data_IF_137191625147
#
_entry.id   IF_137191625147
#
_cell.length_a   1.000
_cell.length_b   1.000
_cell.length_c   1.000
_cell.angle_alpha   90.00
_cell.angle_beta   90.00
_cell.angle_gamma   90.00
#
_symmetry.space_group_name_H-M   'P 1'
#
loop_
_entity.id
_entity.type
_entity.pdbx_description
1 polymer ?
#
# COMPACT_ATOMS: atom_id res chain seq x y z
N UNK A 1 12.62 30.64 14.47
CA UNK A 1 11.71 29.57 13.84
C UNK A 1 12.12 28.49 13.70
N UNK A 2 12.05 27.23 14.84
CA UNK A 2 12.39 26.25 15.37
C UNK A 2 13.64 25.38 14.32
N UNK A 3 14.40 25.10 14.14
CA UNK A 3 15.36 24.04 13.69
C UNK A 3 14.26 22.24 14.32
N UNK A 4 13.90 21.81 12.83
CA UNK A 4 13.43 20.79 13.30
C UNK A 4 14.55 19.45 12.61
N UNK A 5 15.66 19.71 13.60
CA UNK A 5 16.81 18.62 13.70
C UNK A 5 16.30 17.60 14.61
N UNK A 6 16.21 16.58 13.96
CA UNK A 6 15.22 15.04 15.12
C UNK A 6 16.02 15.03 16.30
N UNK A 7 15.64 15.03 17.15
CA UNK A 7 15.64 15.36 18.42
C UNK A 7 15.89 13.29 18.86
N UNK A 8 17.50 13.04 18.70
CA UNK A 8 18.16 12.30 19.16
C UNK A 8 17.82 11.02 18.06
N UNK A 9 19.35 10.43 17.85
CA UNK A 9 19.36 9.36 16.89
C UNK A 9 18.67 8.43 17.09
N UNK A 10 17.60 7.80 16.63
CA UNK A 10 17.02 6.48 16.66
C UNK A 10 17.71 5.35 16.97
N UNK A 11 17.62 4.54 17.58
CA UNK A 11 18.26 3.56 18.57
C UNK A 11 18.67 3.11 16.41
N UNK A 12 20.28 2.44 17.04
CA UNK A 12 20.76 1.89 15.31
C UNK A 12 19.84 1.28 14.28
N UNK A 13 20.02 2.41 13.37
CA UNK A 13 18.40 1.88 12.48
C UNK A 13 18.48 0.48 11.94
N UNK A 14 17.42 -0.30 12.03
CA UNK A 14 17.48 -1.77 11.60
C UNK A 14 17.42 -1.51 9.71
N UNK A 15 18.23 -2.16 9.15
CA UNK A 15 18.31 -1.45 7.49
C UNK A 15 18.19 -3.07 7.14
N UNK A 16 18.02 -4.35 7.65
CA UNK A 16 18.50 -5.85 6.65
C UNK A 16 16.91 -5.96 6.06
N UNK A 17 15.70 -5.10 6.36
CA UNK A 17 14.21 -5.37 5.98
C UNK A 17 14.16 -4.34 4.34
N UNK A 18 15.17 -3.66 4.28
CA UNK A 18 15.94 -3.04 3.09
C UNK A 18 14.09 -2.72 2.66
N UNK A 19 14.18 -1.62 3.51
CA UNK A 19 12.96 -0.57 2.98
C UNK A 19 13.85 0.56 2.32
N UNK A 20 12.81 1.03 1.07
CA UNK A 20 13.45 1.86 0.41
C UNK A 20 12.19 3.32 0.24
N UNK A 21 11.42 3.21 0.15
CA UNK A 21 10.48 4.48 -0.29
C UNK A 21 8.98 4.11 0.29
N UNK A 22 7.91 4.74 0.60
CA UNK A 22 6.60 4.48 0.66
C UNK A 22 6.10 4.45 -0.94
N UNK A 23 5.84 3.29 -0.99
CA UNK A 23 5.15 2.63 -2.59
C UNK A 23 4.21 3.31 -3.06
N UNK A 24 2.90 2.90 -1.88
CA UNK A 24 1.89 3.69 -2.26
C UNK A 24 0.87 3.77 -1.05
N UNK A 25 -0.34 4.68 -0.96
CA UNK A 25 -1.07 4.61 -0.17
C UNK A 25 -2.83 3.93 -0.27
N UNK A 26 -2.94 2.82 0.13
CA UNK A 26 -4.28 2.36 -0.59
C UNK A 26 -5.73 3.08 -0.27
N UNK A 27 -6.23 3.51 -0.72
CA UNK A 27 -7.79 4.19 -0.09
C UNK A 27 -8.84 3.38 -1.34
N UNK A 28 -9.59 2.65 -0.26
CA UNK A 28 -10.84 2.33 -0.81
C UNK A 28 -11.81 3.10 -0.76
N UNK A 29 -12.47 3.15 -1.87
CA UNK A 29 -13.70 3.73 -2.96
C UNK A 29 -14.43 3.05 -3.36
N UNK A 30 -15.90 4.20 -2.99
CA UNK A 30 -17.26 2.90 -3.60
C UNK A 30 -17.06 3.05 -5.24
N UNK A 31 -16.72 4.44 -5.90
CA UNK A 31 -16.80 4.59 -7.10
C UNK A 31 -15.61 4.66 -7.63
N UNK A 32 -14.99 3.76 -8.06
CA UNK A 32 -13.23 4.14 -9.09
C UNK A 32 -12.91 5.45 -9.78
N UNK A 33 -14.12 5.27 -11.02
CA UNK A 33 -14.25 6.24 -12.13
C UNK A 33 -14.72 8.03 -11.49
N UNK A 34 -15.40 7.69 -10.78
CA UNK A 34 -15.76 9.33 -10.06
C UNK A 34 -14.46 9.63 -8.71
N UNK A 35 -13.97 8.31 -8.36
CA UNK A 35 -12.63 8.69 -7.36
C UNK A 35 -11.03 9.09 -8.67
N UNK A 36 -11.11 8.77 -9.53
CA UNK A 36 -9.65 9.05 -10.57
C UNK A 36 -10.32 10.06 -10.80
N UNK A 37 -11.53 10.63 -11.67
CA UNK A 37 -12.06 12.36 -11.73
C UNK A 37 -11.75 13.18 -10.72
N UNK A 38 -12.22 13.13 -9.56
CA UNK A 38 -11.77 13.73 -8.28
C UNK A 38 -10.27 14.11 -8.33
N UNK A 39 -9.57 12.69 -8.08
CA UNK A 39 -8.35 13.12 -7.60
C UNK A 39 -7.62 13.51 -8.59
N UNK A 40 -8.04 13.92 -9.81
CA UNK A 40 -7.09 14.25 -11.13
C UNK A 40 -7.60 16.06 -11.09
N UNK A 41 -8.73 16.14 -11.19
CA UNK A 41 -9.35 17.54 -10.98
C UNK A 41 -9.40 18.30 -9.99
N UNK A 42 -8.98 17.73 -8.79
CA UNK A 42 -8.72 18.69 -7.58
C UNK A 42 -7.80 18.37 -7.46
N UNK A 43 -6.73 17.65 -7.13
CA UNK A 43 -5.40 17.44 -7.07
C UNK A 43 -4.15 17.41 -7.89
N UNK A 44 -4.65 17.86 -9.29
CA UNK A 44 -3.75 17.29 -10.60
C UNK A 44 -2.89 15.95 -10.74
N UNK A 45 -3.66 14.99 -9.45
CA UNK A 45 -2.70 13.52 -10.04
C UNK A 45 -2.88 13.28 -11.30
N UNK A 46 -2.13 12.88 -11.89
CA UNK A 46 -2.16 11.56 -13.11
C UNK A 46 -2.52 9.98 -12.38
N UNK A 47 -3.31 9.32 -13.19
CA UNK A 47 -3.55 8.03 -12.95
C UNK A 47 -2.58 7.46 -14.01
N UNK A 48 -1.90 6.80 -13.63
CA UNK A 48 -0.45 6.45 -14.39
C UNK A 48 -0.83 4.87 -15.08
N UNK A 49 -1.99 3.87 -13.92
CA UNK A 49 -2.02 2.63 -14.14
C UNK A 49 -3.36 2.03 -13.76
N UNK A 50 -4.01 1.13 -14.27
CA UNK A 50 -5.66 1.04 -13.95
C UNK A 50 -5.45 -0.57 -13.92
N UNK A 51 -5.47 -1.72 -13.60
CA UNK A 51 -6.05 -2.88 -13.54
C UNK A 51 -7.51 -3.44 -13.27
N UNK A 52 -8.35 -4.66 -13.26
CA UNK A 52 -9.31 -5.34 -12.72
C UNK A 52 -8.66 -6.82 -12.96
N UNK A 53 -8.83 -6.75 -11.43
CA UNK A 53 -7.93 -8.20 -10.30
C UNK A 53 -9.76 -8.87 -9.98
N UNK A 54 -10.11 -9.44 -10.89
CA UNK A 54 -11.30 -10.37 -11.20
C UNK A 54 -11.04 -11.53 -9.65
N UNK A 55 -9.92 -11.83 -9.61
CA UNK A 55 -9.74 -13.02 -8.58
C UNK A 55 -9.89 -12.36 -7.44
N UNK A 56 -9.53 -11.09 -7.03
CA UNK A 56 -9.40 -10.44 -6.02
C UNK A 56 -10.78 -9.93 -5.46
N UNK A 57 -11.72 -9.52 -6.91
CA UNK A 57 -12.58 -8.90 -6.84
C UNK A 57 -12.61 -7.64 -6.52
N UNK A 58 -11.36 -6.97 -7.22
CA UNK A 58 -11.03 -5.25 -7.07
C UNK A 58 -10.89 -4.57 -8.47
N UNK A 59 -11.07 -3.74 -8.96
CA UNK A 59 -10.46 -2.67 -9.49
C UNK A 59 -9.80 -1.54 -8.97
N UNK A 60 -8.75 -0.98 -9.56
CA UNK A 60 -7.91 -0.42 -8.60
C UNK A 60 -7.12 0.28 -10.28
N UNK A 61 -6.38 1.80 -9.37
CA UNK A 61 -5.90 2.75 -10.11
C UNK A 61 -4.54 2.78 -9.58
N UNK A 62 -3.28 3.36 -10.07
CA UNK A 62 -2.53 4.17 -9.62
C UNK A 62 -2.11 5.82 -10.01
N UNK A 63 -2.41 6.28 -9.13
CA UNK A 63 -2.32 7.74 -9.34
C UNK A 63 -0.71 7.79 -8.53
N UNK A 64 -0.18 8.98 -9.51
CA UNK A 64 1.48 9.03 -9.14
C UNK A 64 0.93 10.46 -8.45
N UNK A 65 1.50 10.93 -7.35
CA UNK A 65 2.08 12.16 -6.53
C UNK A 65 3.36 13.14 -7.03
N UNK A 66 3.54 14.33 -7.55
CA UNK A 66 4.55 14.95 -8.01
C UNK A 66 4.84 15.09 -9.61
N UNK A 67 5.70 15.38 -10.19
CA UNK A 67 5.76 15.62 -11.34
C UNK A 67 6.24 14.44 -12.36
N UNK A 68 6.18 13.42 -11.77
CA UNK A 68 6.88 12.07 -12.35
C UNK A 68 6.15 10.86 -11.60
N UNK A 69 6.30 9.80 -12.61
CA UNK A 69 5.77 8.49 -11.21
C UNK A 69 6.91 7.79 -10.79
N UNK A 70 7.64 8.47 -10.17
CA UNK A 70 9.15 7.70 -9.30
C UNK A 70 8.60 8.05 -7.82
N UNK A 71 8.33 8.86 -7.55
CA UNK A 71 7.87 8.83 -5.65
C UNK A 71 6.06 8.16 -5.38
N UNK A 72 6.35 8.23 -3.89
CA UNK A 72 4.79 7.57 -3.72
C UNK A 72 3.53 7.69 -4.42
N UNK A 73 3.04 6.55 -4.60
CA UNK A 73 1.34 6.82 -5.09
C UNK A 73 0.29 6.64 -4.15
N UNK A 74 -0.91 6.96 -4.72
CA UNK A 74 -1.95 6.78 -4.40
C UNK A 74 -2.90 5.36 -5.12
N UNK A 75 -3.15 4.95 -4.27
CA UNK A 75 -3.47 3.11 -5.21
C UNK A 75 -5.30 3.46 -4.46
N UNK A 76 -6.05 3.71 -5.65
CA UNK A 76 -7.85 3.52 -5.27
C UNK A 76 -7.89 2.43 -5.40
N UNK A 77 -8.77 1.87 -4.68
CA UNK A 77 -9.63 0.45 -4.66
C UNK A 77 -10.51 0.41 -4.88
N UNK A 78 -11.66 -0.03 -5.82
CA UNK A 78 -13.25 -0.40 -5.60
C UNK A 78 -12.96 -1.63 -6.14
N UNK A 79 -14.52 -1.91 -5.14
CA UNK A 79 -14.96 -3.75 -5.16
C UNK A 79 -15.52 -3.90 -6.09
N UNK A 80 -15.75 -4.76 -6.96
CA UNK A 80 -16.15 -5.42 -8.22
C UNK A 80 -17.30 -6.38 -7.56
N UNK A 81 -17.44 -6.52 -5.95
CA UNK A 81 -19.07 -6.55 -5.38
C UNK A 81 -18.85 -6.47 -3.97
N UNK A 82 -19.95 -6.42 -2.88
CA UNK A 82 -19.99 -6.09 -1.57
C UNK A 82 -19.43 -7.59 -0.47
N UNK A 83 -19.27 -8.52 -1.26
CA UNK A 83 -18.97 -9.91 -0.52
C UNK A 83 -16.86 -9.26 -0.78
N UNK A 84 -16.67 -8.73 -1.78
CA UNK A 84 -14.74 -8.99 -1.65
C UNK A 84 -14.17 -8.16 0.14
N UNK A 85 -12.89 -7.96 -0.21
CA UNK A 85 -12.21 -7.66 0.77
C UNK A 85 -12.50 -6.15 1.05
N UNK A 86 -12.68 -5.62 0.12
CA UNK A 86 -12.59 -3.84 -0.20
C UNK A 86 -14.10 -3.84 0.24
N UNK A 87 -15.20 -4.42 -0.77
CA UNK A 87 -16.57 -4.45 -0.43
C UNK A 87 -16.94 -4.34 1.24
N UNK A 88 -16.24 -5.81 1.92
CA UNK A 88 -16.57 -5.09 3.55
C UNK A 88 -15.56 -4.61 4.11
N UNK A 89 -14.94 -3.86 3.60
CA UNK A 89 -14.49 -3.06 4.45
C UNK A 89 -15.11 -1.75 4.20
N UNK A 90 -15.40 -1.48 3.18
CA UNK A 90 -16.41 0.15 2.74
C UNK A 90 -17.67 -0.42 3.90
N UNK A 91 -18.16 -1.39 3.69
CA UNK A 91 -19.56 -1.68 4.90
C UNK A 91 -18.91 -1.64 5.97
N UNK A 92 -17.80 -1.86 6.83
CA UNK A 92 -17.81 -1.95 8.16
C UNK A 92 -17.17 -0.54 8.64
N UNK A 93 -16.08 0.21 7.20
CA UNK A 93 -15.29 1.44 7.94
C UNK A 93 -16.08 2.99 6.62
N UNK A 94 -16.50 2.52 5.91
CA UNK A 94 -16.97 3.59 4.76
C UNK A 94 -15.59 3.89 4.06
N UNK A 95 -15.41 4.72 3.24
CA UNK A 95 -14.43 4.74 2.23
C UNK A 95 -13.03 5.52 2.85
N UNK A 96 -11.71 5.21 2.63
CA UNK A 96 -10.99 5.95 3.64
C UNK A 96 -9.43 5.00 3.57
N UNK A 97 -8.74 4.89 4.30
CA UNK A 97 -7.23 4.92 3.91
C UNK A 97 -7.50 3.40 4.26
N UNK A 98 -6.90 1.85 3.59
CA UNK A 98 -7.40 0.84 4.10
C UNK A 98 -6.12 0.11 4.02
N UNK A 99 -4.62 0.45 3.38
CA UNK A 99 -3.47 0.06 3.74
C UNK A 99 -2.10 1.22 3.34
N UNK A 100 -1.18 0.86 4.16
CA UNK A 100 0.38 1.62 3.52
C UNK A 100 1.17 0.45 3.13
N UNK A 101 1.42 0.68 1.76
CA UNK A 101 3.08 0.00 1.46
C UNK A 101 4.43 0.71 1.12
N UNK A 102 5.63 -0.40 1.46
CA UNK A 102 6.45 -0.14 1.61
C UNK A 102 7.37 -0.95 0.43
N UNK A 103 8.15 0.24 -0.37
CA UNK A 103 8.97 -0.58 -1.42
C UNK A 103 9.99 -1.33 -0.70
N UNK A 104 10.63 -2.45 -0.81
CA UNK A 104 11.52 -3.65 -0.20
C UNK A 104 12.37 -4.35 -1.39
N UNK A 105 13.48 -4.08 -1.10
CA UNK A 105 15.24 -4.55 -2.02
C UNK A 105 14.54 -6.37 -1.92
N UNK A 106 14.05 -6.66 -1.17
CA UNK A 106 14.01 -8.31 -1.46
C UNK A 106 12.65 -8.31 -0.31
N UNK A 107 11.97 -9.36 -1.01
CA UNK A 107 10.67 -9.33 -0.32
C UNK A 107 10.43 -10.57 0.53
N UNK A 108 11.57 -11.95 0.18
CA UNK A 108 11.99 -12.91 0.78
C UNK A 108 12.92 -12.43 2.04
N UNK A 109 13.74 -11.47 2.00
CA UNK A 109 14.52 -11.03 3.32
C UNK A 109 13.93 -10.67 3.92
N UNK A 110 13.28 -9.58 3.65
CA UNK A 110 11.77 -8.80 4.32
C UNK A 110 11.28 -9.80 5.49
N UNK A 111 10.13 -10.52 4.55
CA UNK A 111 9.32 -11.52 5.38
C UNK A 111 10.07 -12.30 6.24
N UNK A 112 11.29 -12.71 6.00
CA UNK A 112 12.00 -13.64 6.93
C UNK A 112 12.49 -13.27 8.49
N UNK A 113 13.11 -11.58 7.77
CA UNK A 113 13.10 -10.84 9.28
C UNK A 113 12.55 -10.71 10.22
N UNK A 114 11.35 -10.27 9.32
CA UNK A 114 9.95 -10.09 10.04
C UNK A 114 9.65 -10.98 10.64
N UNK A 115 9.03 -12.14 10.33
CA UNK A 115 8.99 -13.23 11.24
C UNK A 115 9.79 -13.30 12.05
N UNK A 116 10.80 -13.75 12.09
CA UNK A 116 12.31 -13.70 12.77
C UNK A 116 11.40 -12.39 14.25
N UNK A 117 11.28 -11.38 14.42
CA UNK A 117 11.00 -10.24 14.83
C UNK A 117 9.49 -10.58 15.94
N UNK A 118 8.87 -12.00 15.45
CA UNK A 118 7.79 -12.33 15.86
C UNK A 118 6.29 -11.50 15.00
N UNK A 119 6.45 -10.76 13.81
CA UNK A 119 5.20 -10.01 13.37
C UNK A 119 4.94 -11.10 12.42
N UNK A 120 3.24 -10.74 12.81
CA UNK A 120 2.52 -11.73 11.78
C UNK A 120 2.58 -11.24 10.41
N UNK A 121 2.83 -12.28 9.03
CA UNK A 121 2.56 -11.90 7.55
C UNK A 121 1.10 -12.70 7.05
N UNK A 122 0.75 -12.22 6.38
CA UNK A 122 -0.71 -12.63 5.55
C UNK A 122 -1.03 -13.68 5.16
N UNK A 123 0.08 -13.81 4.44
CA UNK A 123 0.46 -14.70 3.22
C UNK A 123 2.26 -15.97 3.82
N UNK A 124 1.89 -17.04 3.84
CA UNK A 124 3.05 -18.34 3.70
C UNK A 124 4.53 -17.73 3.08
N UNK A 125 4.08 -17.19 1.73
CA UNK A 125 4.82 -17.19 0.52
C UNK A 125 4.38 -15.57 -0.42
N UNK A 126 4.80 -14.58 -0.32
CA UNK A 126 4.54 -13.72 -1.50
C UNK A 126 3.81 -14.29 -2.54
N UNK A 127 2.94 -12.74 -2.86
CA UNK A 127 2.25 -13.33 -4.08
C UNK A 127 2.32 -12.55 -5.03
N UNK A 128 1.74 -12.49 -6.19
CA UNK A 128 1.43 -11.34 -7.43
C UNK A 128 0.69 -10.27 -6.84
N UNK A 129 1.15 -8.83 -6.86
CA UNK A 129 0.56 -7.68 -6.77
C UNK A 129 0.44 -6.99 -8.01
N UNK A 130 0.17 -5.87 -8.03
CA UNK A 130 -0.43 -5.43 -9.11
C UNK A 130 1.19 -4.84 -9.98
N UNK A 131 0.71 -4.53 -11.26
CA UNK A 131 1.77 -4.48 -12.54
C UNK A 131 3.10 -5.76 -12.18
N UNK A 132 2.47 -7.11 -11.79
CA UNK A 132 3.14 -8.44 -11.66
C UNK A 132 4.31 -7.98 -10.37
N UNK A 133 4.26 -7.64 -9.53
CA UNK A 133 4.88 -6.78 -8.49
C UNK A 133 4.77 -8.31 -7.63
N UNK A 134 5.37 -8.49 -6.70
CA UNK A 134 5.41 -9.53 -5.59
C UNK A 134 5.11 -8.51 -4.21
N UNK A 135 4.59 -9.14 -3.46
CA UNK A 135 3.79 -9.18 -2.48
C UNK A 135 3.27 -9.41 -1.21
N UNK A 136 3.58 -9.24 -0.07
CA UNK A 136 2.66 -9.65 1.50
C UNK A 136 2.66 -8.45 2.45
N UNK A 137 1.67 -8.91 3.41
CA UNK A 137 1.32 -7.96 4.17
C UNK A 137 1.58 -8.03 5.54
N UNK A 138 1.60 -7.44 6.69
CA UNK A 138 2.05 -7.24 8.13
C UNK A 138 0.34 -6.98 8.87
N UNK A 139 0.03 -8.61 9.53
CA UNK A 139 -1.14 -8.05 9.91
C UNK A 139 -1.46 -6.77 10.67
N UNK A 140 -2.47 -6.27 10.98
CA UNK A 140 -2.64 -4.90 11.33
C UNK A 140 -2.26 -4.75 13.05
N UNK A 141 -3.16 -5.89 13.57
CA UNK A 141 -2.54 -6.45 15.04
C UNK A 141 -1.28 -6.13 15.86
N UNK A 142 -0.16 -6.39 14.31
CA UNK A 142 1.11 -6.34 15.05
C UNK A 142 1.37 -4.85 14.36
N UNK A 143 0.95 -3.84 13.78
CA UNK A 143 1.36 -3.11 13.40
C UNK A 143 0.26 -1.74 13.36
N UNK A 144 0.29 -2.01 15.12
CA UNK A 144 -1.15 -0.62 15.79
C UNK A 144 -2.10 -0.32 14.72
N UNK A 145 -3.02 -1.30 14.04
CA UNK A 145 -4.23 -0.97 13.56
C UNK A 145 -3.80 -0.93 12.06
N UNK A 146 -2.46 -0.52 11.76
CA UNK A 146 -2.77 -0.38 10.19
C UNK A 146 -2.20 -1.64 9.11
N UNK A 147 -2.68 -1.69 8.53
CA UNK A 147 -2.04 -2.75 7.70
C UNK A 147 -1.00 -2.67 6.58
N UNK A 148 -0.03 -2.93 6.73
CA UNK A 148 0.91 -2.73 6.17
C UNK A 148 1.96 -4.14 5.48
N UNK A 149 1.74 -3.19 3.88
CA UNK A 149 2.13 -3.75 2.34
C UNK A 149 3.56 -3.93 2.38
N UNK A 150 4.00 -4.98 1.44
CA UNK A 150 5.84 -5.16 1.42
C UNK A 150 5.31 -5.40 -0.17
N UNK A 151 6.44 -3.92 -0.87
CA UNK A 151 5.61 -4.36 -2.24
C UNK A 151 7.68 -5.13 -2.69
N UNK A 152 7.74 -5.49 -3.55
CA UNK A 152 8.96 -5.66 -4.50
C UNK A 152 8.64 -5.88 -5.68
N UNK A 153 8.39 -4.32 -6.42
CA UNK A 153 8.19 -4.60 -8.13
C UNK A 153 9.19 -5.16 -8.69
N UNK A 154 8.22 -5.58 -10.16
CA UNK A 154 8.95 -6.68 -10.82
C UNK A 154 10.43 -6.34 -11.60
#
# INVERSE_FOLDING_TARGET
>A
MAENSPVEPAAEFVTDIGLRRIDHVGIAVADLDAAIDFYQRTFGMRCVHTETNAEQGVREAMLAVGPDASGGMVQLLAPLSPDTTIGKFLDKRGPGIQQVAYTVADIDVACAALRERGVRLLYDAPRRGTSDSRVNFVHPKDAGGVLIELVQPA
#
